data_IF_518533597105
#
_entry.id   IF_518533597105
#
_cell.length_a   1.000
_cell.length_b   1.000
_cell.length_c   1.000
_cell.angle_alpha   90.00
_cell.angle_beta   90.00
_cell.angle_gamma   90.00
#
_symmetry.space_group_name_H-M   'P 1'
#
loop_
_entity.id
_entity.type
_entity.pdbx_description
1 polymer ?
#
# COMPACT_ATOMS: atom_id res chain seq x y z
N UNK A 1 -10.18 5.22 0.91
CA UNK A 1 -11.26 4.88 -0.46
C UNK A 1 -11.11 5.15 -1.73
N UNK A 2 -11.19 6.67 -1.79
CA UNK A 2 -11.49 6.96 -3.88
C UNK A 2 -10.13 6.59 -4.06
N UNK A 3 -8.97 6.96 -3.60
CA UNK A 3 -7.58 6.03 -4.75
C UNK A 3 -7.32 4.79 -4.55
N UNK A 4 -7.89 3.75 -4.30
CA UNK A 4 -8.47 2.43 -3.95
C UNK A 4 -9.41 2.09 -5.30
N UNK A 5 -10.56 2.62 -5.38
CA UNK A 5 -11.49 3.12 -6.48
C UNK A 5 -11.09 3.47 -7.57
N UNK A 6 -10.02 4.46 -7.84
CA UNK A 6 -9.13 4.82 -8.80
C UNK A 6 -8.46 3.87 -9.09
N UNK A 7 -7.59 2.90 -8.53
CA UNK A 7 -6.72 1.83 -9.00
C UNK A 7 -7.39 1.11 -9.71
N UNK A 8 -8.69 0.82 -9.52
CA UNK A 8 -9.49 -0.43 -10.01
C UNK A 8 -9.89 -0.26 -11.70
N UNK A 9 -10.53 1.01 -11.46
CA UNK A 9 -11.31 2.03 -12.26
C UNK A 9 -9.90 2.01 -13.67
N UNK A 10 -8.98 2.61 -13.57
CA UNK A 10 -7.79 2.44 -14.35
C UNK A 10 -7.55 1.02 -14.44
N UNK A 11 -7.07 0.48 -13.70
CA UNK A 11 -6.69 -1.15 -14.20
C UNK A 11 -7.74 -1.62 -14.65
N UNK A 12 -9.12 -1.36 -15.00
CA UNK A 12 -9.96 -1.64 -16.12
C UNK A 12 -11.22 -0.75 -16.03
N UNK A 13 -10.77 0.02 -17.28
CA UNK A 13 -12.02 1.29 -17.44
C UNK A 13 -13.13 0.64 -18.23
N UNK A 14 -12.68 -0.31 -19.00
CA UNK A 14 -14.18 -0.99 -19.80
C UNK A 14 -15.51 -1.52 -18.79
N UNK A 15 -14.38 -2.07 -17.56
CA UNK A 15 -15.88 -2.47 -17.28
C UNK A 15 -15.85 -2.61 -15.84
N UNK A 16 -15.40 -1.75 -14.91
CA UNK A 16 -15.31 -1.30 -13.66
C UNK A 16 -16.42 -0.03 -13.78
N UNK A 17 -17.30 0.02 -13.90
CA UNK A 17 -17.98 1.28 -13.55
C UNK A 17 -18.24 2.17 -12.36
N UNK A 18 -17.93 3.24 -12.01
CA UNK A 18 -18.38 3.61 -10.73
C UNK A 18 -20.21 3.11 -10.31
N UNK A 19 -20.63 4.12 -11.14
CA UNK A 19 -22.22 3.90 -11.04
C UNK A 19 -23.11 2.91 -11.06
N UNK A 20 -21.93 1.40 -10.66
CA UNK A 20 -22.56 -0.03 -10.66
C UNK A 20 -23.02 -0.14 -9.02
N UNK A 21 -21.92 1.07 -8.45
CA UNK A 21 -22.10 0.28 -6.63
C UNK A 21 -21.84 1.60 -6.13
N UNK A 22 -21.65 2.67 -6.77
CA UNK A 22 -21.61 3.76 -5.71
C UNK A 22 -22.77 4.78 -6.37
N UNK A 23 -24.06 5.69 -5.35
CA UNK A 23 -24.85 6.88 -5.40
C UNK A 23 -24.49 7.94 -6.36
N UNK A 24 -25.16 8.51 -7.05
CA UNK A 24 -24.69 9.88 -8.34
C UNK A 24 -23.90 10.69 -7.36
N UNK A 25 -24.62 11.07 -6.05
CA UNK A 25 -23.58 12.00 -5.39
C UNK A 25 -21.95 11.81 -4.89
N UNK A 26 -22.16 10.32 -5.21
CA UNK A 26 -20.49 9.55 -4.45
C UNK A 26 -20.29 10.06 -6.22
N UNK A 27 -20.36 9.74 -6.91
CA UNK A 27 -19.66 9.41 -8.61
C UNK A 27 -19.43 10.68 -8.58
N UNK A 28 -20.20 12.02 -8.39
CA UNK A 28 -19.66 13.68 -8.47
C UNK A 28 -18.72 13.90 -7.09
N UNK A 29 -18.27 13.24 -6.22
CA UNK A 29 -17.51 13.46 -5.37
C UNK A 29 -16.01 12.91 -5.89
N UNK A 30 -16.55 11.57 -6.34
CA UNK A 30 -15.29 11.15 -6.66
C UNK A 30 -14.66 12.20 -7.98
N UNK A 31 -15.14 12.48 -8.88
CA UNK A 31 -14.77 13.99 -10.17
C UNK A 31 -12.98 14.72 -9.64
N UNK A 32 -13.45 14.70 -7.59
CA UNK A 32 -12.37 15.05 -7.07
C UNK A 32 -10.61 14.96 -6.86
N UNK A 33 -10.98 13.59 -7.41
CA UNK A 33 -9.71 12.76 -6.61
C UNK A 33 -8.98 13.17 -7.94
N UNK A 34 -8.99 13.44 -9.00
CA UNK A 34 -8.38 13.76 -10.27
C UNK A 34 -7.77 15.40 -9.71
N UNK A 35 -8.38 16.40 -8.97
CA UNK A 35 -8.01 17.22 -8.79
C UNK A 35 -7.25 18.05 -7.63
N UNK A 36 -7.97 17.58 -6.59
CA UNK A 36 -7.65 17.44 -5.34
C UNK A 36 -6.47 16.15 -4.57
N UNK A 37 -5.05 16.36 -3.72
CA UNK A 37 -4.79 16.13 -3.02
C UNK A 37 -5.21 15.39 -1.86
N UNK A 38 -4.31 13.83 -1.63
CA UNK A 38 -5.25 13.04 -0.80
C UNK A 38 -5.23 13.85 0.73
N UNK A 39 -4.69 15.02 1.35
CA UNK A 39 -5.27 15.64 2.36
C UNK A 39 -6.61 16.02 2.21
N UNK A 40 -6.28 17.04 0.87
CA UNK A 40 -7.44 17.55 0.94
C UNK A 40 -8.76 16.73 0.72
N UNK A 41 -8.18 15.16 0.29
CA UNK A 41 -9.69 14.30 -0.32
C UNK A 41 -10.06 13.63 1.45
N UNK A 42 -9.19 13.77 2.46
CA UNK A 42 -9.13 13.08 3.51
C UNK A 42 -9.92 14.61 4.56
N UNK A 43 -10.45 15.83 3.93
CA UNK A 43 -10.93 16.79 4.80
C UNK A 43 -12.54 16.33 5.04
N UNK A 44 -13.26 16.84 6.18
CA UNK A 44 -14.23 16.73 6.62
C UNK A 44 -15.44 16.74 5.15
N UNK A 45 -15.08 18.21 4.20
CA UNK A 45 -15.98 18.19 3.18
C UNK A 45 -16.02 17.89 2.14
N UNK A 46 -15.05 16.72 2.65
CA UNK A 46 -14.40 15.56 0.78
C UNK A 46 -14.94 14.37 1.24
N UNK A 47 -14.10 13.56 1.15
CA UNK A 47 -13.82 12.40 1.24
C UNK A 47 -14.10 11.49 2.84
N UNK A 48 -13.50 12.46 3.95
CA UNK A 48 -13.00 11.78 5.06
C UNK A 48 -14.01 12.42 5.62
N UNK A 49 -15.18 13.73 5.25
CA UNK A 49 -16.53 13.43 6.55
C UNK A 49 -17.65 12.61 5.95
N UNK A 50 -17.67 11.71 5.11
CA UNK A 50 -18.87 10.85 4.80
C UNK A 50 -18.83 9.57 5.54
N UNK A 51 -20.05 9.47 6.26
CA UNK A 51 -20.84 8.22 6.56
C UNK A 51 -21.24 7.18 5.29
N UNK A 52 -20.13 5.81 5.11
CA UNK A 52 -20.44 5.24 4.33
C UNK A 52 -21.57 4.82 3.72
N UNK A 53 -22.59 4.07 5.07
CA UNK A 53 -23.54 3.74 4.69
C UNK A 53 -25.24 4.89 4.59
N UNK A 54 -25.51 4.47 3.41
CA UNK A 54 -26.85 5.41 2.74
C UNK A 54 -26.23 6.14 2.06
N UNK A 55 -25.14 6.73 1.73
CA UNK A 55 -24.85 8.35 1.29
C UNK A 55 -23.41 7.88 -0.02
N UNK A 56 -22.44 7.02 0.26
CA UNK A 56 -21.88 6.49 -0.65
C UNK A 56 -22.06 4.78 -1.71
N UNK A 57 -22.12 3.79 -0.82
CA UNK A 57 -23.20 2.55 -1.76
C UNK A 57 -24.35 3.19 -2.36
N UNK A 58 -25.12 2.88 -3.31
CA UNK A 58 -26.25 2.01 -3.78
C UNK A 58 -26.87 1.05 -2.71
N UNK A 59 -28.32 1.24 -2.43
CA UNK A 59 -29.18 0.36 -1.77
C UNK A 59 -28.97 -1.22 -2.64
N UNK A 60 -28.31 -1.35 -3.28
CA UNK A 60 -28.24 -2.82 -4.39
C UNK A 60 -27.15 -2.48 -5.70
N UNK A 61 -25.90 -2.89 -4.40
CA UNK A 61 -24.41 -2.38 -5.93
C UNK A 61 -23.97 -3.79 -6.35
N UNK A 62 -23.90 -3.36 -7.75
CA UNK A 62 -23.67 -4.57 -8.62
C UNK A 62 -21.86 -4.57 -7.96
N UNK A 63 -21.37 -5.53 -7.71
CA UNK A 63 -19.42 -5.81 -7.17
C UNK A 63 -18.80 -6.38 -8.84
N UNK A 64 -19.43 -7.03 -9.24
CA UNK A 64 -18.76 -8.37 -10.36
C UNK A 64 -17.57 -8.10 -10.46
N UNK A 65 -17.88 -7.20 -11.62
CA UNK A 65 -16.37 -6.09 -12.11
C UNK A 65 -15.54 -5.94 -11.11
N UNK A 66 -15.85 -5.38 -10.29
CA UNK A 66 -14.80 -4.60 -9.21
C UNK A 66 -13.91 -5.57 -8.90
N UNK A 67 -14.69 -6.31 -7.86
CA UNK A 67 -13.76 -7.41 -7.10
C UNK A 67 -13.49 -8.36 -8.32
N UNK A 68 -14.22 -8.81 -9.59
CA UNK A 68 -13.23 -9.68 -10.39
C UNK A 68 -11.53 -8.70 -11.31
N UNK A 69 -11.79 -7.41 -10.52
CA UNK A 69 -10.58 -6.29 -10.74
C UNK A 69 -9.53 -6.33 -9.69
N UNK A 70 -9.76 -6.46 -8.66
CA UNK A 70 -9.82 -6.11 -6.83
C UNK A 70 -8.63 -7.68 -6.68
N UNK A 71 -9.33 -8.67 -7.42
CA UNK A 71 -8.65 -9.89 -7.35
C UNK A 71 -7.66 -10.06 -7.95
N UNK A 72 -7.48 -9.83 -9.65
CA UNK A 72 -6.64 -9.49 -10.28
C UNK A 72 -5.40 -8.47 -9.57
N UNK A 73 -6.03 -7.39 -9.05
CA UNK A 73 -4.76 -6.56 -8.57
C UNK A 73 -4.33 -7.40 -7.45
N UNK A 74 -4.70 -8.13 -6.42
CA UNK A 74 -4.49 -9.04 -5.38
C UNK A 74 -3.04 -9.31 -5.81
N UNK A 75 -1.85 -9.03 -4.84
CA UNK A 75 -0.72 -9.42 -4.72
C UNK A 75 -0.39 -10.86 -4.15
N UNK A 76 -1.77 -11.15 -3.68
CA UNK A 76 -2.03 -12.30 -2.56
C UNK A 76 -1.43 -13.61 -3.39
N UNK A 77 -1.59 -13.81 -4.64
CA UNK A 77 -0.91 -14.78 -5.70
C UNK A 77 0.34 -14.45 -6.14
N UNK A 78 1.13 -13.18 -6.07
CA UNK A 78 2.01 -12.83 -6.30
C UNK A 78 3.45 -13.97 -5.86
N UNK A 79 4.40 -15.00 -7.00
CA UNK A 79 5.80 -14.96 -6.10
C UNK A 79 6.77 -14.34 -6.96
N UNK A 80 7.82 -13.85 -6.31
CA UNK A 80 8.84 -13.46 -6.08
C UNK A 80 10.04 -14.13 -6.23
N UNK A 81 10.84 -14.21 -7.40
CA UNK A 81 12.02 -15.53 -7.49
C UNK A 81 13.09 -14.60 -7.28
N UNK A 82 13.36 -13.22 -7.11
CA UNK A 82 14.43 -12.42 -6.18
C UNK A 82 14.34 -12.57 -4.84
N UNK A 83 15.45 -12.00 -4.22
CA UNK A 83 15.56 -11.54 -2.98
C UNK A 83 14.72 -10.34 -2.83
N UNK A 84 14.10 -10.27 -1.25
CA UNK A 84 13.34 -9.08 -1.03
C UNK A 84 13.68 -8.65 0.05
N UNK A 85 13.55 -7.42 0.15
CA UNK A 85 13.89 -6.36 1.50
C UNK A 85 12.68 -5.87 1.62
N UNK A 86 12.02 -6.20 2.96
CA UNK A 86 10.82 -5.23 3.36
C UNK A 86 10.72 -4.46 4.47
N UNK A 87 10.81 -3.15 4.85
CA UNK A 87 11.57 -2.08 5.97
C UNK A 87 10.15 -1.48 6.35
N UNK A 88 9.93 -1.52 7.76
CA UNK A 88 8.65 -0.63 8.79
C UNK A 88 8.95 -0.33 9.82
N UNK A 89 8.75 1.01 9.78
CA UNK A 89 8.70 2.19 10.95
C UNK A 89 7.55 0.99 11.62
N UNK A 90 8.07 1.28 13.17
CA UNK A 90 7.62 0.82 14.04
C UNK A 90 5.85 1.43 14.86
N UNK A 91 6.10 2.93 14.50
CA UNK A 91 5.39 4.02 14.81
C UNK A 91 4.85 4.73 13.75
N UNK A 92 4.79 3.92 12.65
CA UNK A 92 3.97 4.29 11.07
C UNK A 92 2.54 3.93 11.63
N UNK A 93 1.78 5.04 12.18
CA UNK A 93 0.37 5.31 12.12
C UNK A 93 -0.30 5.73 10.63
N UNK A 94 0.23 5.67 9.87
CA UNK A 94 -0.54 5.95 8.47
C UNK A 94 -0.25 4.56 7.52
N UNK A 95 0.33 3.29 7.84
CA UNK A 95 0.92 2.21 7.41
C UNK A 95 0.88 1.16 8.69
N UNK A 96 -0.55 0.68 8.67
CA UNK A 96 0.19 -0.41 10.14
C UNK A 96 0.78 -1.32 10.11
N UNK A 97 1.63 -1.77 11.28
CA UNK A 97 2.95 -2.57 11.03
C UNK A 97 2.56 -4.30 10.96
N UNK A 98 1.61 -4.07 11.19
CA UNK A 98 1.14 -5.55 11.60
C UNK A 98 0.55 -5.77 10.01
N UNK A 99 -0.16 -5.02 9.18
CA UNK A 99 -0.01 -5.49 7.63
C UNK A 99 1.14 -6.01 6.81
N UNK A 100 2.28 -5.37 7.35
CA UNK A 100 3.40 -5.39 6.64
C UNK A 100 4.04 -6.93 7.22
N UNK A 101 3.85 -7.20 7.86
CA UNK A 101 3.84 -8.80 8.71
C UNK A 101 3.45 -9.41 8.43
N UNK A 102 2.13 -9.46 7.44
CA UNK A 102 1.09 -10.35 6.92
C UNK A 102 1.33 -10.33 5.41
N UNK A 103 2.05 -9.27 5.04
CA UNK A 103 2.69 -9.34 3.61
C UNK A 103 3.93 -10.14 3.39
N UNK A 104 4.81 -10.08 4.20
CA UNK A 104 5.84 -10.75 5.02
C UNK A 104 5.54 -12.38 5.26
N UNK A 105 4.75 -12.53 5.66
CA UNK A 105 4.25 -14.20 6.06
C UNK A 105 3.79 -14.40 5.18
N UNK A 106 2.86 -13.80 3.67
CA UNK A 106 2.17 -14.16 2.96
C UNK A 106 3.33 -14.71 1.76
N UNK A 107 4.62 -13.41 1.80
CA UNK A 107 5.36 -14.07 0.33
C UNK A 107 6.41 -14.55 0.78
N UNK A 108 6.75 -15.00 2.15
CA UNK A 108 7.60 -16.01 2.74
C UNK A 108 6.88 -17.58 2.34
N UNK A 109 5.33 -17.74 2.76
CA UNK A 109 4.49 -19.09 2.76
C UNK A 109 4.82 -19.45 0.54
N UNK A 110 5.04 -18.33 -0.11
CA UNK A 110 5.29 -18.67 -1.44
C UNK A 110 6.41 -18.66 -1.73
N UNK A 111 7.54 -18.91 -0.69
CA UNK A 111 8.92 -19.21 -1.22
C UNK A 111 9.90 -18.01 -1.41
N UNK A 112 9.12 -16.75 -1.08
CA UNK A 112 10.42 -15.59 -1.48
C UNK A 112 11.02 -15.76 -0.63
N UNK A 113 12.53 -15.01 -0.26
CA UNK A 113 13.59 -14.88 0.52
C UNK A 113 13.47 -13.91 1.04
N UNK A 114 13.01 -13.10 2.28
CA UNK A 114 12.69 -11.70 2.77
C UNK A 114 14.37 -11.79 4.03
N UNK A 115 14.19 -10.55 3.74
CA UNK A 115 15.05 -9.81 4.33
C UNK A 115 14.38 -8.52 5.60
N UNK A 116 13.43 -9.30 6.69
CA UNK A 116 12.73 -8.29 7.06
C UNK A 116 13.72 -7.10 8.24
N UNK A 117 13.22 -5.88 7.72
CA UNK A 117 13.97 -4.69 8.62
C UNK A 117 13.28 -3.95 9.57
N UNK A 118 12.92 -3.74 11.14
CA UNK A 118 12.00 -3.03 11.43
C UNK A 118 12.95 -1.64 11.95
N UNK A 119 12.46 -0.61 12.21
CA UNK A 119 13.49 0.71 12.22
C UNK A 119 11.82 1.26 14.01
N UNK A 120 12.42 1.27 15.24
CA UNK A 120 12.38 0.88 16.56
C UNK A 120 11.68 2.45 16.61
N UNK A 121 11.82 3.23 16.59
CA UNK A 121 11.12 4.63 16.42
C UNK A 121 11.39 5.37 15.71
N UNK A 122 10.42 4.97 14.40
CA UNK A 122 10.49 5.23 12.99
C UNK A 122 9.03 5.27 12.93
N UNK A 123 8.34 6.91 12.80
CA UNK A 123 6.92 6.66 12.21
C UNK A 123 7.21 6.47 10.53
N UNK A 124 5.93 7.07 9.69
CA UNK A 124 5.59 6.54 8.54
C UNK A 124 6.89 7.61 7.49
N UNK A 125 7.31 8.59 7.50
CA UNK A 125 8.81 9.12 7.15
C UNK A 125 10.04 9.03 7.35
N UNK A 126 10.24 8.84 9.13
CA UNK A 126 11.53 8.86 9.71
C UNK A 126 11.78 7.45 9.18
N UNK A 127 10.89 6.37 8.80
CA UNK A 127 11.46 4.95 8.40
C UNK A 127 12.14 5.21 6.82
N UNK A 128 12.00 6.31 6.48
CA UNK A 128 12.74 6.64 4.80
C UNK A 128 14.07 7.39 5.60
N UNK A 129 14.26 8.19 6.43
CA UNK A 129 15.69 8.72 6.60
C UNK A 129 16.52 7.84 7.33
N UNK A 130 15.88 6.69 8.03
CA UNK A 130 16.79 5.69 9.01
C UNK A 130 17.14 4.77 8.23
N UNK A 131 16.21 4.10 7.14
CA UNK A 131 16.86 2.88 6.69
C UNK A 131 17.12 3.22 4.69
N UNK A 132 17.39 4.42 4.46
CA UNK A 132 18.32 4.58 3.17
C UNK A 132 19.45 4.21 3.29
N UNK A 133 20.05 4.41 4.00
CA UNK A 133 21.80 3.44 4.26
C UNK A 133 21.36 2.18 4.21
N UNK A 134 20.83 1.44 5.28
CA UNK A 134 20.55 -0.04 4.98
C UNK A 134 19.99 -0.38 3.80
N UNK A 135 18.79 0.11 2.80
CA UNK A 135 18.31 -0.46 1.84
C UNK A 135 19.93 -0.25 0.79
N UNK A 136 20.61 0.94 0.78
CA UNK A 136 21.61 1.66 -0.36
C UNK A 136 22.82 -0.07 -0.66
N UNK A 137 22.90 -0.34 0.71
CA UNK A 137 23.91 -1.42 1.16
C UNK A 137 23.15 -2.39 1.64
N UNK A 138 22.50 -3.26 1.29
CA UNK A 138 21.49 -4.34 0.80
C UNK A 138 21.41 -4.55 -0.41
N UNK A 139 20.86 -3.14 -1.49
CA UNK A 139 21.05 -3.29 -2.70
C UNK A 139 22.53 -3.26 -3.43
N UNK A 140 23.66 -2.34 -2.97
CA UNK A 140 24.84 -2.75 -3.26
C UNK A 140 25.32 -4.14 -3.15
N UNK A 141 25.53 -4.88 -1.82
CA UNK A 141 25.10 -6.43 -1.72
C UNK A 141 25.07 -7.17 -2.68
N UNK A 142 23.69 -7.11 -3.26
CA UNK A 142 23.25 -7.97 -4.23
C UNK A 142 23.32 -8.22 -5.60
N UNK A 143 24.30 -6.73 -6.23
CA UNK A 143 24.67 -6.42 -7.03
C UNK A 143 25.58 -6.66 -7.44
N UNK A 144 26.40 -6.06 -5.96
CA UNK A 144 28.30 -6.33 -6.75
C UNK A 144 28.54 -7.62 -5.98
N UNK A 145 27.90 -8.32 -4.67
CA UNK A 145 28.28 -9.26 -3.59
C UNK A 145 28.95 -9.31 -2.50
N UNK A 146 29.69 -7.59 -2.84
CA UNK A 146 30.80 -6.93 -1.63
C UNK A 146 29.91 -6.99 -0.34
N UNK A 147 30.32 -6.77 0.72
CA UNK A 147 29.72 -6.65 1.91
C UNK A 147 29.92 -5.35 2.03
N UNK A 148 29.29 -4.18 3.17
CA UNK A 148 29.61 -3.10 3.53
C UNK A 148 30.50 -2.63 4.18
N UNK A 149 31.67 -1.90 3.63
CA UNK A 149 33.23 -1.85 4.08
C UNK A 149 33.49 -1.12 5.70
N UNK A 150 32.27 -0.23 5.74
CA UNK A 150 31.98 -0.04 7.05
C UNK A 150 30.74 0.07 7.77
N UNK A 151 30.77 0.32 8.97
CA UNK A 151 29.00 0.39 9.70
C UNK A 151 28.11 0.64 8.56
N UNK A 152 26.85 0.40 8.47
CA UNK A 152 25.87 1.00 8.15
C UNK A 152 25.44 1.73 8.93
N UNK A 153 25.11 3.49 8.94
CA UNK A 153 24.18 4.14 9.59
C UNK A 153 22.69 3.90 9.51
N UNK A 154 22.59 3.00 10.14
CA UNK A 154 20.80 2.90 10.71
C UNK A 154 20.38 2.20 11.33
N UNK A 155 19.52 2.93 11.65
CA UNK A 155 18.43 2.81 12.92
C UNK A 155 17.97 1.45 13.04
N UNK A 156 17.83 1.18 12.14
CA UNK A 156 16.80 -0.62 11.42
C UNK A 156 17.40 -1.42 11.64
N UNK A 157 17.00 -2.32 12.07
CA UNK A 157 17.41 -3.85 12.27
C UNK A 157 16.98 -5.17 12.28
N UNK A 158 17.53 -6.14 11.52
CA UNK A 158 16.45 -7.43 11.16
C UNK A 158 15.35 -7.82 12.00
N UNK A 159 14.67 -8.34 11.50
CA UNK A 159 13.28 -8.53 12.40
C UNK A 159 12.84 -10.01 12.06
N UNK A 160 12.12 -10.56 12.87
CA UNK A 160 12.19 -12.28 12.31
C UNK A 160 11.16 -12.46 11.61
#
# INVERSE_FOLDING_TARGET
MPLFLTGAVEGNPSKVKLTDFLTEDAVKLYERVDTECRVELSDEKSWGGIVPKAFVLKESPVFTELNAQLDAMDPGTLRLTVPVRLVQGAQDERVDPAQTLIVKTGLAFRGAKIDFVGCPVADHFGVLGDDIPGTLAWLKQRFTGEAPTTPVLSSCQPLP
#
